data_IF_056818530105
#
_entry.id   IF_056818530105
#
_cell.length_a   1.000
_cell.length_b   1.000
_cell.length_c   1.000
_cell.angle_alpha   90.00
_cell.angle_beta   90.00
_cell.angle_gamma   90.00
#
_symmetry.space_group_name_H-M   'P 1'
#
loop_
_entity.id
_entity.type
_entity.pdbx_description
1 polymer ?
#
# COMPACT_ATOMS: atom_id res chain seq x y z
N UNK A 1 9.46 34.66 -3.41
CA UNK A 1 10.22 33.39 -4.02
C UNK A 1 8.97 32.29 -4.01
N UNK A 2 8.95 32.53 -5.68
CA UNK A 2 7.71 31.80 -6.32
C UNK A 2 7.35 30.16 -6.03
N UNK A 3 6.69 29.41 -5.15
CA UNK A 3 6.36 28.18 -5.50
C UNK A 3 5.70 28.13 -7.03
N UNK A 4 6.41 27.39 -7.66
CA UNK A 4 6.17 26.64 -8.92
C UNK A 4 5.17 25.83 -8.54
N UNK A 5 4.03 25.87 -8.90
CA UNK A 5 2.59 25.44 -9.17
C UNK A 5 2.94 24.56 -10.27
N UNK A 6 3.24 23.10 -9.70
CA UNK A 6 3.29 22.12 -11.01
C UNK A 6 2.02 21.80 -11.27
N UNK A 7 0.98 22.25 -11.93
CA UNK A 7 -0.44 21.80 -12.72
C UNK A 7 0.15 21.08 -13.84
N UNK A 8 -0.39 19.75 -13.34
CA UNK A 8 -0.95 19.16 -14.92
C UNK A 8 -2.02 18.90 -15.04
N UNK A 9 -2.78 19.49 -16.15
CA UNK A 9 -4.25 19.13 -16.44
C UNK A 9 -3.77 17.86 -17.73
N UNK A 10 -4.76 16.75 -17.31
CA UNK A 10 -4.81 15.34 -18.24
C UNK A 10 -6.33 15.86 -18.63
N UNK A 11 -6.25 16.17 -20.16
CA UNK A 11 -8.08 15.76 -20.66
C UNK A 11 -8.39 14.44 -21.40
N UNK A 12 -8.84 13.86 -20.54
CA UNK A 12 -9.62 12.12 -21.22
C UNK A 12 -10.89 12.62 -21.85
N UNK A 13 -11.26 12.39 -23.38
CA UNK A 13 -12.18 12.44 -23.78
C UNK A 13 -12.39 10.59 -24.09
N UNK A 14 -13.66 10.27 -23.30
CA UNK A 14 -13.91 8.77 -23.35
C UNK A 14 -15.54 9.42 -23.54
N UNK A 15 -16.30 8.45 -23.98
CA UNK A 15 -17.56 8.64 -24.76
C UNK A 15 -18.71 8.61 -24.44
N UNK A 16 -18.68 8.59 -23.03
CA UNK A 16 -20.28 9.14 -21.99
C UNK A 16 -20.05 10.17 -21.05
N UNK A 17 -18.74 10.41 -20.45
CA UNK A 17 -18.48 11.69 -19.23
C UNK A 17 -16.91 12.23 -19.45
N UNK A 18 -16.88 13.47 -19.87
CA UNK A 18 -15.61 14.08 -19.56
C UNK A 18 -15.13 14.40 -18.17
N UNK A 19 -14.43 13.37 -17.99
CA UNK A 19 -13.55 13.84 -16.85
C UNK A 19 -12.30 14.41 -16.65
N UNK A 20 -12.40 15.50 -16.30
CA UNK A 20 -10.88 16.31 -16.43
C UNK A 20 -10.61 16.24 -14.82
N UNK A 21 -9.94 15.54 -14.18
CA UNK A 21 -9.10 15.65 -13.32
C UNK A 21 -8.24 15.70 -13.29
N UNK A 22 -7.57 16.96 -12.45
CA UNK A 22 -6.39 17.60 -12.30
C UNK A 22 -5.62 17.21 -10.85
N UNK A 23 -4.60 16.55 -11.06
CA UNK A 23 -3.64 15.86 -10.24
C UNK A 23 -2.48 17.17 -9.48
N UNK A 24 -2.47 17.37 -8.30
CA UNK A 24 -1.98 18.31 -7.82
C UNK A 24 -0.97 17.80 -6.55
N UNK A 25 0.37 17.91 -6.54
CA UNK A 25 1.29 18.30 -5.68
C UNK A 25 0.93 19.02 -4.71
N UNK A 26 0.17 18.82 -3.40
CA UNK A 26 -0.13 19.61 -2.65
C UNK A 26 0.69 19.50 -1.40
N UNK A 27 1.70 18.50 -1.03
CA UNK A 27 2.34 18.70 0.11
C UNK A 27 3.65 17.34 -0.24
N UNK A 28 4.72 17.51 0.10
CA UNK A 28 5.99 16.80 0.63
C UNK A 28 6.38 17.26 1.54
N UNK A 29 7.01 15.73 2.53
CA UNK A 29 7.81 15.84 3.73
C UNK A 29 8.56 14.94 3.68
N UNK A 30 9.67 15.36 4.71
CA UNK A 30 10.39 13.82 4.90
C UNK A 30 11.38 13.89 4.41
N UNK A 31 12.93 13.51 4.59
CA UNK A 31 14.33 13.40 3.98
C UNK A 31 14.82 12.42 4.51
N UNK A 32 16.11 12.05 3.77
CA UNK A 32 16.91 10.68 4.78
C UNK A 32 17.57 11.14 5.99
N UNK A 33 17.29 10.43 6.90
CA UNK A 33 17.55 10.22 8.39
C UNK A 33 16.77 9.62 9.43
N UNK A 34 17.00 9.75 10.56
CA UNK A 34 16.32 8.58 12.25
C UNK A 34 15.81 9.97 12.97
N UNK A 35 15.37 11.18 12.45
CA UNK A 35 15.17 11.81 13.89
C UNK A 35 13.67 11.70 13.63
N UNK A 36 12.67 12.67 14.38
CA UNK A 36 11.29 12.72 14.13
C UNK A 36 10.91 13.63 12.62
N UNK A 37 10.23 12.88 11.58
CA UNK A 37 10.02 13.46 10.43
C UNK A 37 10.84 12.92 9.59
N UNK A 38 12.19 12.32 9.41
CA UNK A 38 13.03 11.91 8.53
C UNK A 38 12.86 10.02 8.72
N UNK A 39 12.82 9.65 7.09
CA UNK A 39 13.05 8.58 6.99
C UNK A 39 14.40 7.54 6.28
N UNK A 40 14.26 6.22 6.65
CA UNK A 40 15.03 5.67 5.87
C UNK A 40 14.45 4.04 5.31
N UNK A 41 14.49 4.47 4.23
CA UNK A 41 13.54 3.56 2.83
C UNK A 41 11.98 3.55 3.24
N UNK A 42 11.34 4.58 3.73
CA UNK A 42 9.67 4.47 3.89
C UNK A 42 9.14 3.21 2.89
N UNK A 43 8.27 2.09 3.61
CA UNK A 43 7.71 1.43 3.18
C UNK A 43 5.96 1.37 2.55
N UNK A 44 5.46 0.76 3.49
CA UNK A 44 3.71 1.10 3.22
C UNK A 44 2.96 2.25 4.00
N UNK A 45 2.38 2.68 3.69
CA UNK A 45 1.52 4.05 4.47
C UNK A 45 0.17 3.93 4.66
N UNK A 46 -0.74 4.17 5.49
CA UNK A 46 -1.99 4.02 5.81
C UNK A 46 -2.63 5.13 6.39
N UNK A 47 -3.90 5.45 6.41
CA UNK A 47 -4.52 6.41 6.76
C UNK A 47 -5.57 5.96 7.81
N UNK A 48 -5.93 7.04 8.77
CA UNK A 48 -6.66 6.39 9.90
C UNK A 48 -8.31 7.22 9.48
N UNK A 49 -9.76 7.14 10.14
CA UNK A 49 -10.50 7.78 9.86
C UNK A 49 -10.50 9.10 10.19
N UNK A 50 -9.75 9.57 11.48
CA UNK A 50 -9.08 10.61 11.33
C UNK A 50 -8.05 11.73 10.18
N UNK A 51 -7.78 10.89 9.20
CA UNK A 51 -6.85 11.14 8.40
C UNK A 51 -5.06 11.58 8.94
N UNK A 52 -4.92 10.72 10.11
CA UNK A 52 -3.99 10.88 10.36
C UNK A 52 -2.99 10.02 9.53
N UNK A 53 -1.59 10.41 9.07
CA UNK A 53 -0.77 9.06 8.50
C UNK A 53 -0.01 8.77 9.06
N UNK A 54 0.45 7.22 8.95
CA UNK A 54 1.13 6.05 9.54
C UNK A 54 1.71 5.97 8.50
N UNK A 55 3.11 5.70 8.75
CA UNK A 55 4.35 5.25 7.50
C UNK A 55 5.36 4.12 8.05
N UNK A 56 5.83 3.37 7.11
CA UNK A 56 6.57 2.46 8.13
C UNK A 56 7.61 2.88 7.21
N UNK A 57 8.48 3.42 8.18
CA UNK A 57 9.51 3.91 8.62
C UNK A 57 10.89 2.71 8.30
N UNK A 58 10.86 1.41 7.46
CA UNK A 58 11.53 0.34 7.24
C UNK A 58 12.62 0.21 8.14
N UNK A 59 13.76 0.84 7.11
CA UNK A 59 15.53 0.74 7.87
C UNK A 59 15.69 1.30 9.46
N UNK A 60 14.38 2.12 9.59
CA UNK A 60 14.89 2.80 10.84
C UNK A 60 14.12 1.45 12.13
N UNK A 61 13.49 0.54 11.50
CA UNK A 61 12.31 -0.33 12.70
C UNK A 61 11.10 0.16 13.11
N UNK A 62 10.66 1.26 12.84
CA UNK A 62 10.08 1.87 13.07
C UNK A 62 8.46 2.26 12.64
N UNK A 63 7.21 2.91 13.41
CA UNK A 63 6.34 3.33 12.86
C UNK A 63 6.31 4.90 12.92
N UNK A 64 6.25 5.96 12.03
CA UNK A 64 5.52 7.44 12.24
C UNK A 64 4.48 7.68 12.13
N UNK A 65 3.58 8.49 12.85
CA UNK A 65 2.57 9.25 12.63
C UNK A 65 2.37 10.84 12.37
N UNK A 66 1.71 11.07 11.64
CA UNK A 66 1.51 12.48 11.21
C UNK A 66 0.25 13.04 10.58
N UNK A 67 -0.21 13.96 11.22
CA UNK A 67 -1.58 14.76 10.73
C UNK A 67 -1.55 14.44 9.22
N UNK A 68 -3.16 15.16 8.80
CA UNK A 68 -3.16 15.46 7.35
C UNK A 68 -2.08 16.39 6.39
N UNK A 69 -1.50 17.41 7.51
CA UNK A 69 -0.70 17.95 6.57
C UNK A 69 0.69 17.27 6.76
N UNK A 70 0.96 16.57 7.37
CA UNK A 70 2.60 16.08 7.19
C UNK A 70 3.19 16.80 8.46
N UNK A 71 2.32 17.05 9.30
CA UNK A 71 2.79 17.51 10.73
C UNK A 71 2.98 16.14 11.55
N UNK A 72 4.61 16.00 11.81
CA UNK A 72 4.59 15.15 13.34
C UNK A 72 3.89 14.81 14.05
N UNK A 73 3.44 13.67 14.81
CA UNK A 73 3.11 13.75 16.09
C UNK A 73 3.56 12.85 16.87
N UNK A 74 3.88 11.54 16.42
CA UNK A 74 4.51 10.67 17.16
C UNK A 74 5.13 9.54 16.13
N UNK A 75 6.29 8.52 16.86
CA UNK A 75 6.77 7.65 16.22
C UNK A 75 6.69 6.33 17.67
N UNK A 76 6.72 5.39 16.82
CA UNK A 76 7.16 3.73 17.92
C UNK A 76 7.84 2.77 17.26
N UNK A 77 8.47 2.13 17.64
CA UNK A 77 9.07 0.73 17.51
C UNK A 77 10.67 1.28 17.55
N UNK A 78 11.60 -0.01 17.07
CA UNK A 78 12.88 0.10 17.25
C UNK A 78 13.28 -1.62 16.37
N UNK A 79 14.88 -1.16 16.17
CA UNK A 79 15.15 -2.63 16.27
C UNK A 79 15.37 -3.97 17.30
N UNK A 80 14.71 -5.02 16.82
CA UNK A 80 14.70 -6.30 17.97
C UNK A 80 13.12 -7.30 17.55
N UNK A 81 13.25 -7.85 18.59
CA UNK A 81 11.88 -9.17 18.84
C UNK A 81 10.98 -8.86 19.69
N UNK A 82 11.35 -8.56 20.53
CA UNK A 82 10.10 -7.83 21.89
C UNK A 82 8.66 -7.47 21.43
N UNK A 83 8.20 -7.09 22.11
CA UNK A 83 7.24 -6.64 22.19
C UNK A 83 6.90 -5.35 21.60
N UNK A 84 6.54 -5.05 20.41
CA UNK A 84 6.74 -3.32 19.90
C UNK A 84 7.76 -2.88 19.26
N UNK A 85 8.50 -4.04 19.16
CA UNK A 85 10.21 -3.48 18.54
C UNK A 85 9.65 -4.45 16.92
N UNK A 86 10.66 -4.27 16.05
CA UNK A 86 10.52 -4.42 14.92
C UNK A 86 11.90 -5.10 13.90
N UNK A 87 11.38 -6.02 12.66
CA UNK A 87 13.05 -6.01 11.78
C UNK A 87 12.78 -5.81 10.66
N UNK A 88 12.62 -5.29 9.92
CA UNK A 88 12.27 -4.95 8.76
C UNK A 88 10.79 -5.11 8.83
N UNK A 89 9.94 -3.64 9.43
CA UNK A 89 8.17 -4.06 9.51
C UNK A 89 8.30 -3.55 7.69
N UNK A 90 7.06 -4.08 7.14
CA UNK A 90 7.00 -3.63 5.68
C UNK A 90 5.30 -3.38 5.78
N UNK A 91 4.46 -3.80 5.54
CA UNK A 91 2.67 -3.51 5.52
C UNK A 91 1.98 -3.11 6.81
N UNK A 92 1.33 -1.85 6.67
CA UNK A 92 0.29 -1.84 7.41
C UNK A 92 -0.96 -1.47 6.88
N UNK A 93 -1.97 -1.62 7.85
CA UNK A 93 -3.75 -1.72 7.82
C UNK A 93 -3.86 -1.01 9.33
N UNK A 94 -5.20 -0.50 9.07
CA UNK A 94 -6.06 -0.11 9.96
C UNK A 94 -7.40 -0.30 9.77
N UNK A 95 -7.66 -0.73 11.21
CA UNK A 95 -9.21 -0.83 11.43
C UNK A 95 -10.24 -0.40 11.47
N UNK A 96 -11.16 -0.75 11.58
CA UNK A 96 -12.33 0.61 11.87
C UNK A 96 -12.87 1.17 13.04
N UNK A 97 -12.00 0.08 13.97
CA UNK A 97 -11.75 1.05 15.65
C UNK A 97 -10.33 1.65 15.55
N UNK A 98 -9.59 1.88 14.52
CA UNK A 98 -8.29 2.33 14.85
C UNK A 98 -7.62 1.78 15.47
N UNK A 99 -6.85 0.62 15.35
CA UNK A 99 -5.79 -0.57 15.51
C UNK A 99 -5.30 -0.51 14.37
N UNK A 100 -3.49 -0.37 14.85
CA UNK A 100 -2.66 -0.54 13.96
C UNK A 100 -2.40 -1.81 14.00
N UNK A 101 -2.38 -2.44 12.34
CA UNK A 101 -1.47 -4.02 12.05
C UNK A 101 -0.30 -3.58 11.60
N UNK A 102 0.55 -4.41 11.72
CA UNK A 102 2.24 -4.01 11.46
C UNK A 102 2.15 -5.22 10.95
N UNK A 103 3.19 -5.49 10.02
CA UNK A 103 3.80 -7.17 9.45
C UNK A 103 5.41 -6.82 9.41
N UNK A 104 5.91 -7.39 10.47
CA UNK A 104 7.27 -7.51 10.85
C UNK A 104 7.94 -8.76 10.50
N UNK A 105 8.21 -8.22 9.06
CA UNK A 105 8.94 -9.00 7.77
C UNK A 105 9.97 -9.76 8.50
N UNK A 106 11.04 -9.53 9.21
CA UNK A 106 12.06 -10.59 9.53
C UNK A 106 11.81 -11.04 10.56
N UNK A 107 11.11 -10.65 11.15
CA UNK A 107 10.32 -11.77 12.64
C UNK A 107 9.27 -12.14 12.21
N UNK A 108 9.25 -12.48 11.11
CA UNK A 108 7.41 -13.59 10.57
C UNK A 108 6.29 -13.44 11.25
N UNK A 109 6.08 -12.30 11.98
CA UNK A 109 4.77 -12.27 13.14
C UNK A 109 4.12 -10.79 12.36
N UNK A 110 3.06 -11.06 12.82
CA UNK A 110 1.87 -9.52 12.49
C UNK A 110 1.91 -9.49 14.11
N UNK A 111 1.97 -7.44 14.37
CA UNK A 111 1.70 -7.23 15.10
C UNK A 111 0.77 -6.14 15.39
N UNK A 112 -0.06 -5.74 16.34
CA UNK A 112 -1.30 -5.30 16.49
C UNK A 112 -1.01 -4.08 17.51
N UNK A 113 -1.45 -3.12 17.26
CA UNK A 113 -1.48 -1.66 17.97
C UNK A 113 -2.61 -0.69 18.08
N UNK A 114 -2.36 -0.07 19.31
CA UNK A 114 -3.61 1.28 19.29
C UNK A 114 -3.07 2.20 18.62
N UNK A 115 -3.87 2.98 18.20
CA UNK A 115 -3.81 4.21 17.44
C UNK A 115 -2.49 5.88 18.00
N UNK A 116 -1.94 4.44 19.00
CA UNK A 116 -0.98 5.98 19.89
C UNK A 116 0.21 4.86 20.33
N UNK A 117 0.20 3.43 19.18
CA UNK A 117 1.77 3.00 19.45
C UNK A 117 1.77 1.90 20.69
N UNK A 118 1.00 2.06 21.46
CA UNK A 118 0.36 1.17 22.34
C UNK A 118 0.26 -0.60 21.94
N UNK A 119 1.35 -1.58 22.11
CA UNK A 119 1.33 -2.66 22.17
C UNK A 119 -0.15 -3.66 22.25
N UNK A 120 -1.07 -3.99 21.61
CA UNK A 120 -1.91 -4.86 21.99
C UNK A 120 -1.92 -6.33 21.78
N UNK A 121 -1.56 -6.91 21.02
CA UNK A 121 -0.81 -8.55 20.81
C UNK A 121 -0.21 -8.70 19.25
N UNK A 122 0.28 -9.82 19.62
CA UNK A 122 0.86 -10.73 18.28
C UNK A 122 0.96 -11.67 18.00
N UNK A 123 0.63 -12.43 16.50
CA UNK A 123 0.80 -13.52 16.19
C UNK A 123 1.96 -13.50 14.69
N UNK A 124 2.13 -15.21 14.94
CA UNK A 124 3.33 -15.69 13.70
C UNK A 124 4.62 -16.19 14.26
N UNK A 125 4.99 -17.16 13.69
CA UNK A 125 6.42 -17.38 13.58
C UNK A 125 6.66 -18.04 12.15
N UNK A 126 7.97 -18.12 12.22
CA UNK A 126 8.67 -18.48 10.94
C UNK A 126 8.04 -20.26 10.76
N UNK A 127 7.62 -20.40 9.48
CA UNK A 127 7.11 -22.02 9.24
C UNK A 127 5.90 -21.42 7.77
N UNK A 128 5.47 -22.94 8.00
CA UNK A 128 4.61 -23.06 6.84
C UNK A 128 3.08 -23.29 7.39
N UNK A 129 2.25 -23.43 8.62
CA UNK A 129 1.47 -24.50 9.32
C UNK A 129 0.51 -22.98 9.06
N UNK A 130 -0.77 -23.14 10.15
CA UNK A 130 -1.51 -21.99 10.20
C UNK A 130 -1.41 -21.06 10.99
N UNK A 131 -0.95 -19.16 10.58
CA UNK A 131 -0.75 -18.56 11.49
C UNK A 131 0.99 -18.70 11.52
N UNK A 132 1.22 -19.24 10.93
CA UNK A 132 3.31 -19.22 10.95
C UNK A 132 3.29 -18.28 9.25
N UNK A 133 4.00 -17.39 9.08
CA UNK A 133 4.60 -16.67 7.99
C UNK A 133 6.24 -17.28 7.30
N UNK A 134 6.25 -16.92 6.47
CA UNK A 134 7.71 -16.43 5.64
C UNK A 134 7.82 -14.99 4.75
N UNK A 135 8.16 -14.17 5.48
CA UNK A 135 8.58 -13.07 5.44
C UNK A 135 6.68 -12.46 4.97
N UNK A 136 6.08 -11.90 5.87
CA UNK A 136 4.51 -11.29 5.80
C UNK A 136 4.98 -10.06 5.26
N UNK A 137 4.17 -9.73 3.64
CA UNK A 137 4.11 -8.58 3.32
C UNK A 137 2.89 -7.71 3.45
N UNK A 138 2.49 -7.28 2.37
CA UNK A 138 1.05 -6.38 2.50
C UNK A 138 -0.07 -7.08 3.42
N UNK A 139 -0.64 -6.05 3.97
CA UNK A 139 -1.99 -6.20 4.74
C UNK A 139 -2.80 -5.16 4.41
N UNK A 140 -4.03 -6.00 4.94
CA UNK A 140 -5.41 -4.92 4.42
C UNK A 140 -6.60 -5.70 5.59
N UNK A 141 -7.35 -4.93 5.78
CA UNK A 141 -8.58 -5.22 7.01
C UNK A 141 -9.67 -4.83 6.33
N UNK A 142 -10.11 -6.03 5.89
CA UNK A 142 -11.79 -5.75 5.65
C UNK A 142 -12.91 -5.55 6.63
N UNK A 143 -14.27 -5.39 6.48
CA UNK A 143 -15.32 -5.25 7.18
C UNK A 143 -15.37 -6.47 8.05
N UNK A 144 -16.03 -5.58 9.36
CA UNK A 144 -15.98 -6.66 10.46
C UNK A 144 -14.69 -6.82 11.45
N UNK A 145 -13.03 -6.04 10.85
CA UNK A 145 -11.81 -6.00 11.43
C UNK A 145 -11.34 -7.20 10.93
N UNK A 146 -11.70 -8.34 10.06
CA UNK A 146 -10.76 -9.05 9.24
C UNK A 146 -9.88 -8.77 9.10
N UNK A 147 -8.44 -9.37 8.64
CA UNK A 147 -7.27 -9.25 8.77
C UNK A 147 -6.87 -10.04 7.49
N UNK A 148 -6.53 -9.29 6.67
CA UNK A 148 -5.41 -10.32 5.27
C UNK A 148 -4.28 -9.93 4.93
N UNK A 149 -3.48 -11.39 4.81
CA UNK A 149 -1.99 -11.16 4.92
C UNK A 149 -1.22 -12.02 4.07
N UNK A 150 -0.37 -11.38 3.09
CA UNK A 150 0.39 -11.43 1.99
C UNK A 150 1.48 -12.75 3.07
N UNK A 151 1.29 -13.57 2.85
CA UNK A 151 2.45 -14.76 3.25
C UNK A 151 3.45 -14.85 2.08
N UNK A 152 4.40 -13.46 1.70
CA UNK A 152 4.96 -13.75 0.21
C UNK A 152 5.88 -15.13 -0.06
N UNK A 153 6.48 -15.76 1.04
CA UNK A 153 7.58 -16.85 0.40
C UNK A 153 6.86 -18.13 0.27
N UNK A 154 6.00 -17.98 1.19
CA UNK A 154 4.69 -19.36 1.29
C UNK A 154 3.71 -19.14 -0.03
N UNK A 155 3.90 -18.23 -0.47
CA UNK A 155 2.44 -17.78 -1.87
C UNK A 155 0.88 -17.88 -1.66
N UNK A 156 0.51 -17.45 -0.51
CA UNK A 156 -0.12 -17.55 0.42
C UNK A 156 -0.85 -16.17 0.90
N UNK A 157 -2.83 -16.33 1.04
CA UNK A 157 -2.91 -15.20 1.71
C UNK A 157 -3.61 -15.96 3.16
N UNK A 158 -3.10 -15.64 3.86
CA UNK A 158 -3.85 -15.74 5.25
C UNK A 158 -4.64 -14.63 5.95
N UNK A 159 -6.08 -15.12 6.58
CA UNK A 159 -7.40 -14.54 6.99
C UNK A 159 -7.27 -14.84 8.43
N UNK A 160 -7.16 -13.72 9.48
CA UNK A 160 -7.50 -13.56 10.96
C UNK A 160 -8.44 -12.70 11.05
N UNK A 161 -9.07 -13.02 11.82
CA UNK A 161 -9.77 -12.29 12.94
C UNK A 161 -9.21 -10.73 13.69
N UNK A 162 -10.30 -10.14 14.55
CA UNK A 162 -9.84 -8.93 14.96
C UNK A 162 -8.67 -9.26 16.32
N UNK A 163 -8.96 -10.41 16.13
CA UNK A 163 -7.88 -10.80 17.82
C UNK A 163 -6.44 -11.40 17.28
N UNK A 164 -6.12 -11.54 16.25
CA UNK A 164 -4.99 -12.09 15.62
C UNK A 164 -5.38 -13.65 15.84
N UNK A 165 -6.46 -14.35 15.92
CA UNK A 165 -6.69 -15.30 15.54
C UNK A 165 -6.89 -16.17 13.83
N UNK A 166 -6.01 -17.15 13.50
CA UNK A 166 -6.64 -17.80 12.63
C UNK A 166 -7.54 -18.42 12.15
N UNK A 167 -8.03 -17.80 10.70
CA UNK A 167 -9.25 -18.26 10.76
C UNK A 167 -9.42 -19.31 9.21
N UNK A 168 -8.44 -18.61 7.59
CA UNK A 168 -8.26 -19.38 6.81
C UNK A 168 -6.81 -19.06 6.03
N UNK A 169 -7.12 -19.99 4.70
CA UNK A 169 -5.82 -19.20 4.01
C UNK A 169 -6.16 -20.02 2.93
N UNK A 170 -5.92 -19.01 1.74
CA UNK A 170 -5.84 -20.11 0.31
C UNK A 170 -4.66 -19.60 -0.85
N UNK A 171 -4.27 -19.88 -1.68
CA UNK A 171 -3.19 -19.52 -2.45
C UNK A 171 -2.27 -20.48 -2.01
N UNK A 172 -1.01 -20.98 -3.36
CA UNK A 172 -0.29 -21.41 -3.42
C UNK A 172 0.01 -21.02 -4.65
N UNK A 173 1.45 -21.54 -5.24
CA UNK A 173 1.80 -21.54 -6.90
C UNK A 173 0.56 -22.29 -7.74
N UNK A 174 -0.21 -23.19 -7.23
CA UNK A 174 -1.23 -24.05 -8.49
C UNK A 174 -2.45 -23.57 -8.38
N UNK A 175 -2.91 -22.97 -6.91
CA UNK A 175 -4.60 -23.19 -6.76
C UNK A 175 -5.76 -22.69 -7.34
N UNK A 176 -4.97 -21.51 -8.39
CA UNK A 176 -5.92 -20.81 -8.89
C UNK A 176 -5.88 -20.90 -10.86
N UNK A 177 -4.94 -22.02 -11.00
CA UNK A 177 -4.28 -21.92 -12.74
C UNK A 177 -3.78 -21.08 -12.81
N UNK A 178 -3.35 -20.22 -11.93
CA UNK A 178 -2.91 -18.54 -12.26
C UNK A 178 -1.15 -18.92 -11.41
N UNK A 179 -0.07 -18.70 -11.51
CA UNK A 179 0.84 -18.83 -11.11
C UNK A 179 1.42 -16.88 -10.51
N UNK A 180 1.21 -16.88 -9.07
CA UNK A 180 1.42 -15.30 -8.63
C UNK A 180 2.59 -15.73 -8.27
N UNK A 181 3.42 -14.48 -8.40
CA UNK A 181 5.09 -14.11 -8.62
C UNK A 181 5.49 -12.66 -7.56
N UNK A 182 6.04 -12.98 -6.24
CA UNK A 182 5.98 -11.73 -5.62
C UNK A 182 5.55 -11.01 -5.22
N UNK A 183 3.74 -11.37 -4.98
CA UNK A 183 2.67 -10.47 -4.51
C UNK A 183 3.39 -9.60 -3.18
N UNK A 184 2.92 -8.28 -3.45
CA UNK A 184 3.47 -7.22 -2.44
C UNK A 184 2.78 -6.71 -1.22
N UNK A 185 1.47 -6.10 -2.13
CA UNK A 185 0.27 -5.33 -1.62
C UNK A 185 -0.82 -5.77 -1.89
N UNK A 186 -2.08 -5.76 -0.77
CA UNK A 186 -3.13 -6.10 -0.99
C UNK A 186 -4.47 -4.99 -0.61
N UNK A 187 -5.28 -4.66 -1.63
CA UNK A 187 -6.29 -3.89 -0.82
C UNK A 187 -7.74 -4.70 -0.82
N UNK A 188 -8.79 -3.55 -0.35
CA UNK A 188 -10.23 -4.58 -0.56
C UNK A 188 -10.92 -3.58 -0.80
N UNK A 189 -11.94 -4.14 -1.26
CA UNK A 189 -12.68 -3.20 -2.22
C UNK A 189 -14.14 -3.12 -1.78
N UNK A 190 -14.93 -2.16 -1.68
CA UNK A 190 -16.44 -1.95 -1.16
C UNK A 190 -16.96 -3.75 -1.30
N UNK A 191 -16.86 -4.28 -2.20
CA UNK A 191 -17.63 -5.67 -2.66
C UNK A 191 -16.79 -6.83 -1.52
N UNK A 192 -15.66 -5.99 -0.66
CA UNK A 192 -15.29 -7.19 0.03
C UNK A 192 -13.80 -8.49 -1.46
N UNK A 193 -13.97 -7.70 -1.60
CA UNK A 193 -12.91 -8.06 -2.71
C UNK A 193 -11.53 -8.16 -2.52
N UNK A 194 -10.60 -9.19 -2.56
CA UNK A 194 -9.17 -8.50 -2.50
C UNK A 194 -8.51 -8.93 -3.91
N UNK A 195 -7.78 -7.37 -3.95
CA UNK A 195 -7.25 -6.67 -5.09
C UNK A 195 -5.45 -7.22 -4.19
N UNK A 196 -4.89 -7.81 -5.52
CA UNK A 196 -3.38 -8.21 -5.00
C UNK A 196 -2.50 -7.68 -5.67
N UNK A 197 -1.26 -6.81 -5.99
CA UNK A 197 -0.34 -6.79 -6.53
C UNK A 197 0.47 -8.14 -6.82
N UNK A 198 0.26 -8.49 -8.23
CA UNK A 198 1.23 -9.70 -8.43
C UNK A 198 2.29 -9.20 -9.50
N UNK A 199 3.38 -8.90 -8.90
CA UNK A 199 4.24 -7.56 -8.58
C UNK A 199 5.38 -8.42 -10.28
N UNK A 200 6.03 -9.15 -9.99
CA UNK A 200 6.72 -10.16 -11.19
C UNK A 200 5.96 -10.41 -12.32
N UNK A 201 4.30 -10.17 -12.86
CA UNK A 201 3.98 -10.61 -13.33
C UNK A 201 2.77 -9.51 -14.17
N UNK A 202 3.35 -8.36 -13.40
CA UNK A 202 3.43 -7.19 -14.32
C UNK A 202 1.71 -6.59 -13.97
N UNK A 203 1.14 -7.57 -12.76
CA UNK A 203 -0.49 -7.43 -12.93
C UNK A 203 -1.01 -7.07 -11.89
N UNK A 204 -2.39 -7.13 -12.06
CA UNK A 204 -3.54 -6.81 -10.11
C UNK A 204 -4.29 -8.28 -10.45
N UNK A 205 -4.55 -9.43 -9.35
CA UNK A 205 -5.53 -9.98 -9.58
C UNK A 205 -6.87 -9.96 -8.37
N UNK A 206 -7.79 -10.05 -9.01
CA UNK A 206 -8.70 -9.94 -7.89
C UNK A 206 -9.34 -11.07 -7.48
N UNK A 207 -9.89 -11.48 -6.46
CA UNK A 207 -10.31 -12.42 -5.36
C UNK A 207 -11.48 -12.21 -4.60
N UNK A 208 -12.43 -12.81 -4.51
CA UNK A 208 -13.45 -13.13 -3.49
C UNK A 208 -12.98 -12.97 -2.19
N UNK A 209 -13.20 -12.31 -1.07
CA UNK A 209 -12.96 -12.46 0.28
C UNK A 209 -12.82 -13.92 0.70
N UNK A 210 -13.20 -15.12 0.34
CA UNK A 210 -13.32 -16.20 0.17
C UNK A 210 -11.85 -17.15 -0.89
N UNK A 211 -11.60 -16.12 -0.78
CA UNK A 211 -10.27 -16.83 -1.86
C UNK A 211 -10.85 -17.10 -3.68
N UNK A 212 -11.45 -16.77 -4.19
CA UNK A 212 -12.22 -17.50 -5.35
C UNK A 212 -11.34 -16.34 -6.56
N UNK A 213 -10.86 -16.98 -7.24
CA UNK A 213 -10.01 -15.72 -8.13
C UNK A 213 -11.69 -14.82 -9.12
N UNK A 214 -11.33 -13.98 -9.02
CA UNK A 214 -12.91 -13.24 -9.85
C UNK A 214 -12.07 -12.68 -11.32
N UNK A 215 -10.96 -11.95 -11.22
CA UNK A 215 -10.41 -11.35 -12.27
C UNK A 215 -8.98 -11.11 -11.91
N UNK A 216 -8.06 -10.88 -13.53
CA UNK A 216 -6.91 -10.25 -13.33
C UNK A 216 -6.53 -9.22 -14.79
N UNK A 217 -5.81 -8.38 -13.87
CA UNK A 217 -5.45 -7.41 -15.14
C UNK A 217 -4.45 -6.27 -14.89
N UNK A 218 -3.82 -5.86 -16.34
CA UNK A 218 -2.41 -5.54 -16.42
C UNK A 218 -1.89 -6.38 -17.45
N UNK A 219 -0.09 -5.98 -17.81
CA UNK A 219 0.11 -6.72 -18.78
C UNK A 219 1.85 -6.05 -18.88
N UNK A 220 2.78 -6.54 -18.99
CA UNK A 220 3.88 -5.68 -19.17
C UNK A 220 3.98 -4.53 -19.64
N UNK A 221 4.29 -3.30 -19.51
CA UNK A 221 4.33 -2.12 -20.39
C UNK A 221 5.57 -1.33 -19.07
N UNK A 222 6.57 -0.56 -19.70
CA UNK A 222 7.41 0.31 -19.44
C UNK A 222 7.79 1.31 -19.90
N UNK A 223 8.00 2.60 -19.54
CA UNK A 223 8.32 3.62 -20.23
C UNK A 223 7.38 4.71 -20.58
N UNK A 224 7.76 5.82 -21.29
CA UNK A 224 7.18 7.22 -21.61
C UNK A 224 5.93 6.95 -22.23
N UNK A 225 5.75 5.52 -23.63
CA UNK A 225 4.90 5.59 -24.10
C UNK A 225 4.25 3.97 -23.63
N UNK A 226 4.13 3.72 -22.62
CA UNK A 226 3.09 2.66 -21.77
C UNK A 226 1.99 2.51 -22.05
N UNK A 227 1.55 1.78 -22.50
CA UNK A 227 -0.29 2.02 -22.41
C UNK A 227 -1.14 1.94 -21.13
N UNK A 228 -2.05 2.95 -20.91
CA UNK A 228 -2.19 3.35 -19.74
C UNK A 228 -3.31 1.56 -19.17
N UNK A 229 -2.64 0.99 -18.58
CA UNK A 229 -3.31 0.10 -17.40
C UNK A 229 -2.47 -1.41 -17.52
N UNK A 230 -1.23 -1.12 -18.45
CA UNK A 230 0.15 -1.19 -17.82
C UNK A 230 1.02 -1.56 -17.04
N UNK A 231 1.58 -2.05 -16.58
CA UNK A 231 2.68 -1.96 -15.19
C UNK A 231 3.81 -2.31 -15.79
N UNK A 232 5.01 -1.63 -14.71
CA UNK A 232 6.23 -2.37 -14.72
C UNK A 232 6.71 -2.56 -12.89
N UNK A 233 6.19 -3.45 -12.48
CA UNK A 233 6.24 -4.50 -11.58
C UNK A 233 5.20 -3.14 -10.38
N UNK A 234 3.73 -3.29 -10.41
CA UNK A 234 3.24 -2.70 -9.10
C UNK A 234 3.22 -3.04 -7.99
N UNK A 235 3.38 -2.15 -7.01
CA UNK A 235 3.34 -1.98 -5.62
C UNK A 235 1.99 -1.91 -4.53
N UNK A 236 2.08 -0.68 -4.47
CA UNK A 236 1.17 -0.16 -3.36
C UNK A 236 -0.05 0.08 -3.93
N UNK A 237 -1.41 -0.99 -3.45
CA UNK A 237 -2.82 -0.55 -4.16
C UNK A 237 -3.55 0.20 -3.13
N UNK A 238 -4.53 1.28 -3.28
CA UNK A 238 -5.41 1.87 -2.65
C UNK A 238 -6.87 1.72 -2.85
N UNK A 239 -7.50 1.82 -1.99
CA UNK A 239 -9.08 1.72 -2.65
C UNK A 239 -9.83 2.83 -2.40
N UNK A 240 -10.55 3.62 -2.99
CA UNK A 240 -10.96 5.19 -2.13
C UNK A 240 -12.39 4.99 -2.34
N UNK A 241 -13.39 5.46 -1.16
CA UNK A 241 -15.18 5.22 -1.46
C UNK A 241 -15.64 5.21 -2.57
N UNK A 242 -15.14 5.50 -3.76
CA UNK A 242 -16.16 5.97 -4.67
C UNK A 242 -15.45 4.62 -5.61
N UNK A 243 -14.75 3.33 -5.06
CA UNK A 243 -14.29 1.86 -5.48
C UNK A 243 -13.55 1.96 -6.65
N UNK A 244 -12.23 3.54 -6.38
CA UNK A 244 -11.42 3.85 -7.90
C UNK A 244 -10.43 3.09 -7.32
N UNK A 245 -9.60 2.57 -7.91
CA UNK A 245 -7.77 1.56 -7.51
C UNK A 245 -6.77 2.70 -8.04
N UNK A 246 -6.39 3.09 -7.06
CA UNK A 246 -4.90 3.70 -6.70
C UNK A 246 -3.61 2.48 -6.86
N UNK A 247 -2.82 2.52 -7.39
CA UNK A 247 -1.32 1.91 -7.94
C UNK A 247 -0.39 2.70 -8.20
N UNK A 248 0.70 2.15 -7.32
CA UNK A 248 1.79 2.60 -7.46
C UNK A 248 2.52 1.51 -8.36
N UNK A 249 2.58 2.25 -9.58
CA UNK A 249 3.95 1.38 -11.00
C UNK A 249 4.79 2.27 -10.79
N UNK A 250 5.52 0.94 -10.06
CA UNK A 250 6.78 1.62 -9.34
C UNK A 250 8.25 1.88 -10.47
N UNK A 251 8.53 0.72 -11.34
CA UNK A 251 9.51 1.44 -12.56
C UNK A 251 8.95 2.34 -13.86
N UNK A 252 7.47 2.28 -13.59
CA UNK A 252 6.76 3.54 -14.74
C UNK A 252 6.79 4.82 -13.55
N UNK A 253 7.76 5.07 -12.86
CA UNK A 253 7.71 6.08 -11.83
C UNK A 253 6.20 7.03 -11.45
N UNK A 254 5.31 5.92 -11.84
CA UNK A 254 3.74 6.77 -11.90
C UNK A 254 2.81 6.28 -10.66
N UNK A 255 1.43 6.97 -10.38
CA UNK A 255 0.83 6.23 -10.23
C UNK A 255 -0.44 6.13 -10.93
N UNK A 256 -0.88 4.88 -10.81
CA UNK A 256 -2.14 4.87 -12.15
C UNK A 256 -3.84 4.77 -11.60
N UNK A 257 -4.79 5.74 -11.74
CA UNK A 257 -5.25 5.47 -10.58
C UNK A 257 -6.68 4.51 -12.04
N UNK A 258 -7.59 3.72 -11.64
CA UNK A 258 -8.38 3.07 -12.21
C UNK A 258 -10.16 3.18 -11.59
N UNK A 259 -10.84 2.96 -12.26
CA UNK A 259 -12.32 3.15 -12.38
C UNK A 259 -12.78 1.87 -11.32
N UNK A 260 -13.82 1.69 -10.67
CA UNK A 260 -14.78 0.67 -10.25
C UNK A 260 -14.74 -0.40 -11.13
N UNK A 261 -14.85 -0.31 -12.21
CA UNK A 261 -14.82 -1.82 -13.56
C UNK A 261 -12.96 -1.55 -13.66
N UNK A 262 -12.35 -1.42 -13.06
CA UNK A 262 -10.81 -1.47 -13.55
C UNK A 262 -9.99 -0.79 -14.82
N UNK A 263 -10.87 0.05 -14.93
CA UNK A 263 -10.97 0.66 -16.61
C UNK A 263 -9.69 1.99 -16.15
N UNK A 264 -8.28 2.08 -16.86
CA UNK A 264 -7.71 3.23 -17.03
C UNK A 264 -8.04 4.59 -16.86
N UNK A 265 -8.50 5.23 -15.51
CA UNK A 265 -8.45 6.86 -15.70
C UNK A 265 -7.55 7.88 -15.88
N UNK A 266 -6.85 7.82 -14.89
CA UNK A 266 -5.63 8.54 -15.19
C UNK A 266 -3.87 8.12 -14.90
N UNK A 267 -2.90 8.64 -15.13
CA UNK A 267 -1.51 8.50 -14.64
C UNK A 267 -0.72 9.30 -14.94
N UNK A 268 -0.24 9.92 -13.87
CA UNK A 268 0.90 10.94 -13.13
C UNK A 268 2.10 10.63 -12.77
N UNK A 269 3.24 11.10 -13.20
CA UNK A 269 4.27 10.82 -12.49
C UNK A 269 4.33 11.52 -11.48
N UNK A 270 5.36 10.55 -10.42
CA UNK A 270 5.56 10.50 -9.00
C UNK A 270 6.71 12.32 -8.73
N UNK A 271 7.68 12.43 -10.09
CA UNK A 271 8.75 13.35 -10.11
C UNK A 271 8.86 14.33 -10.97
N UNK A 272 7.40 14.45 -11.86
CA UNK A 272 7.40 15.28 -12.85
C UNK A 272 8.49 15.66 -14.19
N UNK A 273 9.75 14.28 -14.12
CA UNK A 273 10.49 13.67 -14.80
C UNK A 273 10.25 12.27 -15.07
N UNK A 274 10.77 11.97 -16.21
CA UNK A 274 10.76 10.00 -16.32
C UNK A 274 12.24 9.89 -16.49
N UNK A 275 12.37 8.86 -15.85
CA UNK A 275 13.42 8.18 -15.57
C UNK A 275 14.54 9.03 -14.62
N UNK A 276 13.58 9.83 -13.70
CA UNK A 276 14.73 10.04 -12.50
C UNK A 276 14.87 9.18 -10.96
N UNK A 277 15.33 7.92 -11.42
CA UNK A 277 15.76 6.92 -10.90
C UNK A 277 15.94 6.63 -9.34
N UNK A 278 16.11 7.81 -8.50
CA UNK A 278 15.64 8.43 -7.06
C UNK A 278 14.72 8.26 -6.81
N UNK A 279 13.86 8.35 -7.07
CA UNK A 279 11.52 8.21 -7.11
C UNK A 279 11.90 7.09 -7.34
N UNK A 280 10.97 6.52 -6.34
CA UNK A 280 10.13 5.18 -6.88
C UNK A 280 9.10 5.20 -5.57
N UNK A 281 7.79 4.95 -6.25
CA UNK A 281 6.52 4.82 -5.83
C UNK A 281 6.84 3.91 -5.09
N UNK A 282 6.01 3.54 -3.54
CA UNK A 282 6.18 2.37 -3.47
C UNK A 282 4.95 1.86 -2.76
N UNK A 283 4.40 2.58 -1.28
CA UNK A 283 2.97 2.59 -0.48
C UNK A 283 2.31 3.71 -0.72
N UNK A 284 0.89 3.28 -0.93
CA UNK A 284 0.14 4.72 -1.61
C UNK A 284 -1.43 3.97 -0.56
N UNK A 285 -1.83 5.30 -0.13
CA UNK A 285 -3.20 5.07 1.08
C UNK A 285 -3.84 6.59 0.27
N UNK A 286 -5.55 6.41 0.57
CA UNK A 286 -6.25 7.76 0.24
C UNK A 286 -6.88 7.79 0.92
N UNK A 287 -7.21 9.00 1.76
CA UNK A 287 -7.98 9.28 2.55
C UNK A 287 -9.58 9.54 2.13
N UNK A 288 -10.44 9.61 3.67
CA UNK A 288 -11.79 9.27 2.94
C UNK A 288 -12.35 11.00 2.20
N UNK A 289 -11.27 11.94 2.67
CA UNK A 289 -11.71 13.09 1.64
C UNK A 289 -10.85 13.40 0.02
N UNK A 290 -10.37 12.14 -0.27
CA UNK A 290 -9.79 11.89 -1.34
C UNK A 290 -8.34 12.33 -1.84
N UNK A 291 -7.88 12.35 -0.66
CA UNK A 291 -6.57 13.01 -0.29
C UNK A 291 -5.44 11.67 -0.78
N UNK A 292 -4.54 11.58 -1.62
CA UNK A 292 -3.92 10.73 -1.77
C UNK A 292 -2.59 11.09 -1.50
N UNK A 293 -1.93 10.26 -0.63
CA UNK A 293 -0.35 9.46 -0.16
C UNK A 293 0.43 8.70 -0.76
N UNK A 294 1.82 8.66 -0.93
CA UNK A 294 2.52 8.26 -1.34
C UNK A 294 3.57 8.02 -1.06
N UNK A 295 4.82 6.94 -0.49
CA UNK A 295 5.80 6.82 0.00
C UNK A 295 6.74 6.91 -1.32
N UNK A 296 7.72 7.84 -1.18
CA UNK A 296 8.71 7.17 -2.04
C UNK A 296 10.22 6.83 -1.33
N UNK A 297 10.17 5.73 -1.56
CA UNK A 297 11.27 4.37 -0.96
C UNK A 297 12.47 5.00 -0.99
N UNK A 298 12.97 5.70 -2.10
CA UNK A 298 14.34 6.22 -2.32
C UNK A 298 14.10 7.54 -2.40
N UNK A 299 13.69 8.08 -2.55
CA UNK A 299 13.37 9.81 -1.77
C UNK A 299 13.56 9.81 -0.56
N UNK A 300 13.05 8.85 0.11
CA UNK A 300 13.04 8.77 1.93
C UNK A 300 12.35 10.30 2.33
N UNK A 301 10.86 10.40 1.55
CA UNK A 301 9.58 11.18 1.21
C UNK A 301 8.46 10.68 1.21
N UNK A 302 7.26 11.88 1.54
CA UNK A 302 6.47 11.17 1.72
C UNK A 302 5.79 12.47 0.78
N UNK A 303 4.74 11.82 -0.25
CA UNK A 303 4.00 12.92 -1.31
C UNK A 303 2.68 12.71 -1.29
N UNK A 304 1.84 14.39 -0.89
CA UNK A 304 0.48 13.95 -1.11
C UNK A 304 0.21 14.75 -2.65
N UNK A 305 -1.16 14.28 -2.93
CA UNK A 305 -1.80 14.93 -3.91
C UNK A 305 -3.11 14.96 -3.42
N UNK A 306 -3.78 16.11 -4.34
CA UNK A 306 -5.01 16.25 -4.50
C UNK A 306 -5.77 16.01 -6.29
N UNK A 307 -6.73 15.61 -6.16
CA UNK A 307 -7.74 15.20 -7.35
C UNK A 307 -9.00 16.57 -6.99
N UNK A 308 -8.86 16.79 -8.51
CA UNK A 308 -10.22 17.93 -8.44
C UNK A 308 -10.32 17.76 -9.38
#
# INVERSE_FOLDING_TARGET
MFRLLIVLTVILICSDRIYSQTVVLAGKWGEFGDKPGEFKFPAMIAADNASNIYVVDQHNHRIQKFDSSGKFIQMWGRLGKEKGQFNYPYGIAIDNVNNIYVSDMNNNRIQKFTSDGGFISATGAYGTGNGQFKYPYGIATGKDNVLYVIDAFNYRIQKFDSDLKFIEQWGSAEIFGIKIYMPHEIAIDHQENIILSDRQNHRLVVFTKDGKLLNRFGEYGEGKNAKKGTFSEPHGIAVNNSGEVFICDRYNFSIQMLDPDRKPLINWLTTGTFNDSRYFPLGITVTKNGAVYMTDHFAHCIQKYNLY
#
